data_IF_163270729336
#
_entry.id   IF_163270729336
#
_cell.length_a   1.000
_cell.length_b   1.000
_cell.length_c   1.000
_cell.angle_alpha   90.00
_cell.angle_beta   90.00
_cell.angle_gamma   90.00
#
_symmetry.space_group_name_H-M   'P 1'
#
loop_
_entity.id
_entity.type
_entity.pdbx_description
1 polymer ?
#
# COMPACT_ATOMS: atom_id res chain seq x y z
N UNK A 1 -19.06 -14.43 1.76
CA UNK A 1 -20.02 -13.75 3.07
C UNK A 1 -21.31 -14.49 2.02
N UNK A 2 -22.62 -15.32 2.46
CA UNK A 2 -23.86 -15.50 2.37
C UNK A 2 -24.82 -14.57 2.76
N UNK A 3 -25.72 -14.92 2.04
CA UNK A 3 -26.72 -14.22 2.04
C UNK A 3 -27.62 -13.98 3.48
N UNK A 4 -27.53 -14.57 4.50
CA UNK A 4 -28.08 -14.36 5.48
C UNK A 4 -27.00 -13.23 6.59
N UNK A 5 -25.49 -13.42 6.27
CA UNK A 5 -24.73 -12.74 6.92
C UNK A 5 -24.93 -11.12 6.32
N UNK A 6 -25.02 -10.84 5.03
CA UNK A 6 -25.57 -9.90 4.52
C UNK A 6 -26.74 -9.34 4.84
N UNK A 7 -27.97 -9.69 5.71
CA UNK A 7 -29.10 -9.14 6.06
C UNK A 7 -28.83 -8.61 7.48
N UNK A 8 -27.62 -9.58 8.26
CA UNK A 8 -27.45 -9.12 9.66
C UNK A 8 -26.46 -8.13 9.42
N UNK A 9 -25.91 -7.84 8.26
CA UNK A 9 -25.02 -6.75 8.41
C UNK A 9 -25.94 -5.18 7.64
N UNK A 10 -26.76 -5.72 7.12
CA UNK A 10 -27.65 -4.38 6.74
C UNK A 10 -28.33 -4.53 7.77
N UNK A 11 -29.09 -4.94 8.86
CA UNK A 11 -29.60 -4.35 9.70
C UNK A 11 -29.26 -3.67 11.16
N UNK A 12 -27.60 -4.17 11.34
CA UNK A 12 -27.29 -3.63 12.17
C UNK A 12 -26.42 -2.24 11.69
N UNK A 13 -25.94 -1.97 10.03
CA UNK A 13 -25.51 -0.82 9.59
C UNK A 13 -26.37 0.03 9.63
N UNK A 14 -28.16 -0.04 9.64
CA UNK A 14 -29.23 0.69 9.67
C UNK A 14 -29.67 0.76 11.55
N UNK A 15 -29.08 0.09 12.28
CA UNK A 15 -28.93 0.59 13.38
C UNK A 15 -28.03 1.40 14.16
N UNK A 16 -26.84 1.41 12.57
CA UNK A 16 -26.02 2.99 13.31
C UNK A 16 -24.79 2.26 13.85
N UNK A 17 -24.43 0.83 13.65
CA UNK A 17 -23.13 0.13 13.69
C UNK A 17 -22.10 0.58 12.52
N UNK A 18 -21.08 1.57 13.07
CA UNK A 18 -20.25 1.94 12.11
C UNK A 18 -19.40 1.07 11.67
N UNK A 19 -18.96 -0.20 11.82
CA UNK A 19 -18.45 -1.42 11.16
C UNK A 19 -19.48 -2.05 10.17
N UNK A 20 -20.34 -2.38 10.89
CA UNK A 20 -21.73 -3.29 10.12
C UNK A 20 -21.96 -1.98 8.55
N UNK A 21 -21.89 -0.61 8.62
CA UNK A 21 -21.92 0.39 7.52
C UNK A 21 -20.56 0.40 6.98
N UNK A 22 -19.44 0.37 7.34
CA UNK A 22 -18.02 -0.01 6.54
C UNK A 22 -18.49 -1.16 5.95
N UNK A 23 -18.99 -2.32 6.21
CA UNK A 23 -18.91 -3.50 5.82
C UNK A 23 -19.75 -3.90 4.56
N UNK A 24 -20.44 -2.89 4.72
CA UNK A 24 -22.31 -2.87 3.55
C UNK A 24 -21.93 -2.13 2.46
N UNK A 25 -21.09 -1.06 2.82
CA UNK A 25 -20.37 -0.08 2.04
C UNK A 25 -19.19 -0.89 0.79
N UNK A 26 -18.62 -2.05 1.36
CA UNK A 26 -17.79 -2.31 0.90
C UNK A 26 -18.73 -3.63 -0.51
N UNK A 27 -19.40 -4.42 0.32
CA UNK A 27 -20.76 -5.02 -0.45
C UNK A 27 -20.76 -4.51 -1.91
N UNK A 28 -21.49 -3.26 -1.21
CA UNK A 28 -21.97 -2.29 -2.70
C UNK A 28 -20.93 -2.10 -3.61
N UNK A 29 -19.64 -1.94 -3.03
CA UNK A 29 -18.53 -1.38 -3.96
C UNK A 29 -18.25 -2.86 -4.81
N UNK A 30 -17.74 -3.46 -4.20
CA UNK A 30 -17.17 -4.92 -4.83
C UNK A 30 -18.79 -5.83 -5.79
N UNK A 31 -20.05 -5.40 -5.22
CA UNK A 31 -20.57 -6.38 -6.06
C UNK A 31 -20.94 -7.53 -6.47
N UNK A 32 -20.48 -8.49 -4.83
CA UNK A 32 -20.25 -9.90 -4.72
C UNK A 32 -21.69 -10.47 -4.59
N UNK A 33 -22.49 -10.13 -3.61
CA UNK A 33 -23.81 -10.28 -3.16
C UNK A 33 -25.25 -9.74 -3.39
N UNK A 34 -24.74 -8.49 -3.91
CA UNK A 34 -25.64 -7.67 -4.14
C UNK A 34 -24.84 -6.94 -5.53
N UNK A 35 -26.00 -5.92 -6.41
CA UNK A 35 -25.35 -5.47 -7.26
C UNK A 35 -24.97 -4.02 -7.15
N UNK A 36 -23.39 -4.17 -7.84
CA UNK A 36 -22.24 -2.83 -7.60
C UNK A 36 -23.29 -1.77 -7.48
N UNK A 37 -23.23 -1.14 -6.52
CA UNK A 37 -23.92 0.31 -6.42
C UNK A 37 -22.92 1.51 -5.47
N UNK A 38 -22.48 2.23 -6.43
CA UNK A 38 -21.06 3.03 -5.66
C UNK A 38 -21.88 4.38 -4.97
N UNK A 39 -23.19 4.69 -5.07
CA UNK A 39 -23.96 5.72 -5.04
C UNK A 39 -23.86 5.17 -3.39
N UNK A 40 -24.43 3.62 -3.26
CA UNK A 40 -24.49 3.41 -1.71
C UNK A 40 -23.41 2.86 -1.36
N UNK A 41 -22.27 2.40 -1.75
CA UNK A 41 -21.28 2.27 -1.73
C UNK A 41 -20.41 3.64 -0.30
N UNK A 42 -20.56 5.20 -1.63
CA UNK A 42 -19.71 6.20 -0.85
C UNK A 42 -20.90 6.20 0.54
N UNK A 43 -21.85 6.47 0.34
CA UNK A 43 -22.85 6.94 1.02
C UNK A 43 -22.61 5.89 2.71
N UNK A 44 -22.48 4.76 2.68
CA UNK A 44 -22.30 3.84 3.43
C UNK A 44 -20.83 4.40 4.24
N UNK A 45 -20.29 4.06 3.66
CA UNK A 45 -18.61 4.55 3.89
C UNK A 45 -18.54 6.21 4.46
N UNK A 46 -19.23 6.88 3.77
CA UNK A 46 -19.83 8.20 4.61
C UNK A 46 -20.01 7.88 5.85
N UNK A 47 -20.88 7.55 6.29
CA UNK A 47 -21.96 6.85 7.43
C UNK A 47 -20.94 6.38 8.45
N UNK A 48 -20.05 5.34 8.30
CA UNK A 48 -19.18 4.89 8.82
C UNK A 48 -17.91 5.86 9.36
N UNK A 49 -17.16 6.67 8.08
CA UNK A 49 -16.39 7.51 8.49
C UNK A 49 -16.57 8.53 9.16
N UNK A 50 -18.06 8.99 9.47
CA UNK A 50 -18.06 10.40 10.38
C UNK A 50 -18.49 9.31 12.03
N UNK A 51 -18.81 8.32 11.94
CA UNK A 51 -18.42 8.16 13.20
C UNK A 51 -16.64 7.47 13.68
N UNK A 52 -16.02 7.52 12.72
CA UNK A 52 -14.73 7.59 13.53
C UNK A 52 -14.08 5.91 12.52
N UNK A 53 -15.06 5.07 11.72
CA UNK A 53 -14.40 4.04 11.41
C UNK A 53 -13.26 4.42 10.46
N UNK A 54 -12.00 3.70 10.83
CA UNK A 54 -10.52 4.00 10.06
C UNK A 54 -10.69 3.43 9.04
N UNK A 55 -11.09 2.36 8.61
CA UNK A 55 -11.04 1.90 7.63
C UNK A 55 -12.10 2.46 6.64
N UNK A 56 -12.97 3.03 7.13
CA UNK A 56 -13.90 3.94 6.07
C UNK A 56 -13.59 5.07 6.39
N UNK A 57 -12.74 5.44 6.95
CA UNK A 57 -12.22 7.41 6.40
C UNK A 57 -10.92 6.80 5.17
N UNK A 58 -10.18 5.31 5.20
CA UNK A 58 -9.64 5.17 4.15
C UNK A 58 -9.81 5.10 3.00
N UNK A 59 -11.57 4.04 3.03
CA UNK A 59 -11.98 4.18 1.60
C UNK A 59 -12.53 5.05 1.26
N UNK A 60 -13.37 6.18 1.90
CA UNK A 60 -13.76 7.08 1.55
C UNK A 60 -12.32 8.16 0.99
N UNK A 61 -11.51 8.56 1.25
CA UNK A 61 -10.31 8.77 1.30
C UNK A 61 -9.94 8.84 -0.39
N UNK A 62 -10.09 7.03 -0.74
CA UNK A 62 -9.94 6.45 -2.24
C UNK A 62 -10.66 6.85 -3.25
N UNK A 63 -12.05 7.30 -2.81
CA UNK A 63 -13.20 7.55 -3.45
C UNK A 63 -12.96 9.28 -3.95
N UNK A 64 -12.41 9.98 -3.33
CA UNK A 64 -12.12 11.33 -3.60
C UNK A 64 -10.63 11.42 -3.92
N UNK A 65 -9.65 10.72 -4.02
CA UNK A 65 -8.66 11.02 -4.68
C UNK A 65 -8.34 10.03 -5.72
N UNK A 66 -9.42 9.21 -6.21
CA UNK A 66 -9.32 8.08 -7.67
C UNK A 66 -10.58 8.94 -8.32
N UNK A 67 -11.66 10.18 -7.67
CA UNK A 67 -12.60 10.63 -8.31
C UNK A 67 -13.73 9.57 -8.66
N UNK A 68 -13.71 8.56 -8.20
CA UNK A 68 -14.54 7.05 -7.66
C UNK A 68 -15.85 7.82 -7.15
N UNK A 69 -16.92 7.54 -8.02
CA UNK A 69 -18.57 8.09 -7.36
C UNK A 69 -18.21 9.40 -6.75
N UNK A 70 -17.63 10.20 -6.43
CA UNK A 70 -17.58 11.43 -5.98
C UNK A 70 -16.76 12.13 -7.30
N UNK A 71 -16.72 13.72 -6.84
CA UNK A 71 -15.93 14.29 -7.60
C UNK A 71 -14.66 14.30 -7.09
N UNK A 72 -13.37 14.24 -7.97
CA UNK A 72 -12.19 13.88 -7.44
C UNK A 72 -11.91 15.22 -6.50
N UNK A 73 -11.42 15.13 -5.35
CA UNK A 73 -10.86 16.11 -4.43
C UNK A 73 -9.88 15.73 -3.52
N UNK A 74 -8.86 16.15 -3.62
CA UNK A 74 -7.23 15.98 -3.17
C UNK A 74 -7.39 15.97 -1.65
N UNK A 75 -7.65 17.57 -1.55
CA UNK A 75 -8.65 18.06 -0.05
C UNK A 75 -9.00 17.05 0.37
N UNK A 76 -9.88 16.63 0.42
CA UNK A 76 -10.79 15.77 1.21
C UNK A 76 -10.47 13.93 0.97
N UNK A 77 -9.14 14.10 0.36
CA UNK A 77 -8.69 12.93 0.19
C UNK A 77 -7.71 12.66 1.38
N UNK A 78 -6.96 14.00 1.15
CA UNK A 78 -6.04 13.97 2.31
C UNK A 78 -6.31 13.85 3.67
N UNK A 79 -7.83 14.91 4.09
CA UNK A 79 -8.08 15.25 5.52
C UNK A 79 -8.53 13.78 5.74
N UNK A 80 -9.51 12.77 4.99
CA UNK A 80 -10.27 11.62 5.63
C UNK A 80 -8.45 10.41 5.60
N UNK A 81 -7.65 10.79 4.58
CA UNK A 81 -6.51 9.80 5.45
C UNK A 81 -5.86 10.39 6.76
N UNK A 82 -5.77 11.50 6.78
CA UNK A 82 -5.37 12.04 8.11
C UNK A 82 -6.36 11.32 9.04
N UNK A 83 -7.35 11.44 9.09
CA UNK A 83 -8.23 11.10 10.46
C UNK A 83 -8.03 9.40 10.13
N UNK A 84 -7.82 8.68 9.54
CA UNK A 84 -7.89 7.02 9.49
C UNK A 84 -5.98 7.00 10.10
N UNK A 85 -5.32 7.52 9.72
CA UNK A 85 -3.98 7.78 10.11
C UNK A 85 -3.48 7.58 11.43
N UNK A 86 -4.39 9.07 12.19
CA UNK A 86 -4.67 9.36 13.46
C UNK A 86 -4.70 8.34 14.34
N UNK A 87 -5.55 7.28 13.66
CA UNK A 87 -6.29 5.98 15.11
C UNK A 87 -5.13 5.59 14.10
N UNK A 88 -4.06 4.87 13.58
CA UNK A 88 -3.16 4.17 13.73
C UNK A 88 -3.55 3.15 12.22
N UNK A 89 -4.52 3.54 11.64
CA UNK A 89 -5.19 2.78 10.10
C UNK A 89 -3.55 2.97 9.50
N UNK A 90 -3.19 1.29 9.07
CA UNK A 90 -2.17 1.47 8.61
C UNK A 90 -1.78 2.04 6.57
N UNK A 91 -3.08 1.78 6.52
CA UNK A 91 -3.57 1.64 5.09
C UNK A 91 -3.73 3.28 4.74
N UNK A 92 -3.99 3.97 5.84
CA UNK A 92 -4.66 5.24 5.78
C UNK A 92 -3.01 6.34 6.11
N UNK A 93 -2.37 5.26 6.69
CA UNK A 93 -0.95 6.00 7.03
C UNK A 93 -0.07 5.92 6.04
N UNK A 94 -0.08 4.99 5.31
CA UNK A 94 0.50 5.01 3.97
C UNK A 94 0.25 5.75 2.84
N UNK A 95 -1.24 6.21 3.06
CA UNK A 95 -1.94 7.07 2.05
C UNK A 95 -1.78 8.67 2.70
N UNK A 96 -1.84 8.66 3.40
CA UNK A 96 -1.13 10.26 3.76
C UNK A 96 0.27 10.14 3.62
N UNK A 97 1.14 9.51 3.91
CA UNK A 97 2.25 9.53 3.37
C UNK A 97 2.64 9.76 1.94
N UNK A 98 1.87 8.56 1.15
CA UNK A 98 1.89 9.19 -0.72
C UNK A 98 1.38 10.74 -0.55
N UNK A 99 0.25 11.11 0.24
CA UNK A 99 -0.14 12.37 -0.18
C UNK A 99 0.97 13.88 0.49
N UNK A 100 1.71 13.16 1.80
CA UNK A 100 2.59 14.22 1.87
C UNK A 100 3.68 14.27 0.60
N UNK A 101 4.29 13.36 0.30
CA UNK A 101 5.60 13.02 -0.91
C UNK A 101 5.21 13.45 -1.72
N UNK A 102 3.66 13.55 -2.60
CA UNK A 102 3.46 13.94 -3.69
C UNK A 102 3.12 15.39 -3.77
N UNK A 103 2.84 15.97 -2.55
CA UNK A 103 1.79 17.22 -2.05
C UNK A 103 0.42 17.04 -3.00
N UNK A 104 -0.23 15.98 -2.76
CA UNK A 104 -1.66 15.91 -2.69
C UNK A 104 -2.43 16.41 -2.20
N UNK A 105 -2.98 17.28 -2.60
CA UNK A 105 -4.01 17.76 -1.58
C UNK A 105 -3.51 18.44 -0.13
N UNK A 106 -2.25 18.82 0.04
CA UNK A 106 -1.44 18.95 1.53
C UNK A 106 -0.41 19.44 0.92
N UNK A 107 0.71 20.41 1.35
CA UNK A 107 1.95 21.37 1.09
C UNK A 107 2.72 19.61 1.31
N UNK A 108 3.55 19.49 0.18
CA UNK A 108 4.73 18.48 -0.02
C UNK A 108 5.70 18.68 1.37
N UNK A 109 5.44 17.59 1.91
CA UNK A 109 6.75 17.74 3.18
C UNK A 109 7.48 15.74 2.97
N UNK A 110 8.60 15.37 2.28
CA UNK A 110 9.24 14.60 2.63
C UNK A 110 9.50 14.25 3.82
N UNK A 111 9.97 14.56 5.09
CA UNK A 111 10.49 14.12 6.15
C UNK A 111 8.87 13.56 7.27
N UNK A 112 7.78 14.37 7.14
CA UNK A 112 6.40 13.47 7.51
C UNK A 112 5.45 12.72 6.95
N UNK A 113 6.01 12.96 5.29
CA UNK A 113 5.65 11.52 4.58
C UNK A 113 6.94 10.23 5.08
N UNK A 114 7.88 10.24 5.05
CA UNK A 114 8.83 9.45 5.36
C UNK A 114 8.21 8.41 7.13
N UNK A 115 8.01 9.67 8.14
CA UNK A 115 7.18 9.37 9.51
C UNK A 115 6.08 8.68 9.52
N UNK A 116 4.89 8.95 8.42
CA UNK A 116 3.76 7.73 8.10
C UNK A 116 4.08 6.76 7.40
N UNK A 117 5.24 6.46 6.67
CA UNK A 117 5.18 5.49 6.24
C UNK A 117 6.30 4.55 6.78
N UNK A 118 6.97 4.87 7.97
CA UNK A 118 7.34 4.01 9.57
C UNK A 118 6.15 3.80 9.75
N UNK A 119 5.36 4.22 10.15
CA UNK A 119 3.99 3.75 11.02
C UNK A 119 3.52 2.32 10.43
N UNK A 120 3.36 3.10 9.00
CA UNK A 120 2.60 1.70 8.33
C UNK A 120 3.45 0.87 7.93
N UNK A 121 5.12 0.94 8.00
CA UNK A 121 5.73 -0.47 7.76
C UNK A 121 5.90 -1.27 9.23
N UNK A 122 6.13 -0.58 10.25
CA UNK A 122 6.09 -1.12 11.66
C UNK A 122 5.13 -2.07 11.68
N UNK A 123 3.58 -1.93 10.96
CA UNK A 123 2.52 -2.62 11.35
C UNK A 123 2.50 -3.93 9.98
N UNK A 124 3.69 -3.60 9.25
CA UNK A 124 4.05 -4.70 7.75
C UNK A 124 3.00 -4.33 6.40
N UNK A 125 3.21 -2.84 6.67
CA UNK A 125 2.16 -2.77 5.21
C UNK A 125 3.61 -3.00 4.25
N UNK A 126 2.84 -4.08 3.07
CA UNK A 126 4.15 -4.49 2.62
C UNK A 126 4.60 -2.95 1.49
N UNK A 127 4.02 -2.37 0.72
CA UNK A 127 3.64 -1.06 0.06
C UNK A 127 4.66 -0.25 0.87
N UNK A 128 4.35 0.06 2.10
CA UNK A 128 5.21 1.45 2.92
C UNK A 128 6.36 0.72 3.45
N UNK A 129 6.77 -0.79 3.44
CA UNK A 129 7.88 -0.98 3.19
C UNK A 129 8.90 -0.26 2.14
N UNK A 130 8.60 -0.85 1.23
CA UNK A 130 8.77 -0.66 -0.39
C UNK A 130 9.57 0.91 -0.36
N UNK A 131 8.48 2.05 -0.51
CA UNK A 131 8.40 3.07 -0.66
C UNK A 131 9.64 3.58 0.50
N UNK A 132 9.43 3.09 1.58
CA UNK A 132 10.28 3.58 2.79
C UNK A 132 11.73 3.44 2.05
N UNK A 133 11.84 2.24 1.78
CA UNK A 133 13.21 1.90 1.69
C UNK A 133 14.34 2.53 0.21
N UNK A 134 12.38 3.30 -0.58
CA UNK A 134 13.06 3.97 -1.75
C UNK A 134 13.44 5.31 -1.10
N UNK A 135 13.06 5.82 -0.27
CA UNK A 135 13.32 6.86 0.69
C UNK A 135 14.82 7.10 1.03
N UNK A 136 15.17 5.93 2.08
CA UNK A 136 16.76 5.92 2.39
C UNK A 136 17.20 5.56 0.99
N UNK A 137 17.28 5.07 0.15
CA UNK A 137 17.91 4.69 -0.93
C UNK A 137 18.40 5.69 -1.74
N UNK A 138 17.43 6.78 -1.74
CA UNK A 138 17.89 8.47 -2.18
C UNK A 138 17.75 9.46 -1.58
N UNK A 139 17.87 9.47 -0.35
CA UNK A 139 18.14 10.92 0.87
C UNK A 139 16.57 11.50 0.72
N UNK A 140 15.37 11.07 0.39
CA UNK A 140 14.05 11.12 0.51
C UNK A 140 13.84 12.04 1.74
N UNK A 141 13.53 12.95 2.39
CA UNK A 141 13.20 12.81 3.69
C UNK A 141 13.79 12.30 4.81
N UNK A 142 14.90 11.96 4.54
CA UNK A 142 15.99 11.23 5.26
C UNK A 142 17.26 11.08 4.60
N UNK A 143 18.19 11.31 5.59
CA UNK A 143 19.90 10.75 5.32
C UNK A 143 19.90 9.35 4.28
N UNK A 144 20.71 9.35 3.17
CA UNK A 144 20.96 8.55 2.36
C UNK A 144 21.18 7.31 3.42
N UNK A 145 21.01 5.98 3.19
CA UNK A 145 21.17 4.85 3.53
C UNK A 145 21.16 3.18 3.46
N UNK A 146 21.81 2.72 2.78
CA UNK A 146 21.56 1.78 1.73
C UNK A 146 21.26 0.94 2.88
N UNK A 147 21.62 0.32 3.74
CA UNK A 147 21.61 -0.64 5.21
C UNK A 147 19.83 -0.17 5.34
N UNK A 148 19.58 1.12 5.18
CA UNK A 148 18.06 0.79 6.23
C UNK A 148 17.64 0.58 4.76
N UNK A 149 17.80 1.03 3.52
CA UNK A 149 17.28 0.78 2.58
C UNK A 149 17.15 -0.82 2.11
N UNK A 150 18.06 -1.99 2.50
CA UNK A 150 17.98 -2.98 1.97
C UNK A 150 17.59 -3.57 3.34
N UNK A 151 17.46 -3.14 4.53
CA UNK A 151 16.17 -3.64 5.69
C UNK A 151 14.85 -3.35 5.12
N UNK A 152 14.87 -2.63 4.85
CA UNK A 152 13.16 -1.98 4.68
C UNK A 152 12.74 -2.91 3.07
N UNK A 153 13.47 -3.16 2.08
CA UNK A 153 13.22 -4.09 0.94
C UNK A 153 13.09 -5.19 1.35
N UNK A 154 14.08 -6.04 2.50
CA UNK A 154 13.40 -7.37 3.16
C UNK A 154 12.56 -7.34 3.79
N UNK A 155 11.94 -6.47 4.59
CA UNK A 155 10.70 -6.33 4.73
C UNK A 155 9.74 -6.66 3.85
N UNK A 156 9.05 -5.85 3.07
CA UNK A 156 8.59 -5.88 1.75
C UNK A 156 8.85 -6.90 0.99
N UNK A 157 9.73 -7.39 1.03
CA UNK A 157 10.15 -9.06 -0.42
C UNK A 157 9.47 -10.32 0.79
N UNK A 158 9.86 -9.69 1.72
CA UNK A 158 8.88 -11.49 2.60
C UNK A 158 8.09 -11.29 2.64
N UNK A 159 7.15 -10.18 2.97
CA UNK A 159 5.64 -9.91 2.30
C UNK A 159 5.01 -10.49 0.75
N UNK A 160 5.96 -10.73 -0.14
CA UNK A 160 5.46 -10.58 -1.31
C UNK A 160 5.66 -9.35 -1.89
N UNK A 161 5.83 -8.70 -1.83
CA UNK A 161 5.95 -7.19 -2.42
C UNK A 161 6.64 -7.17 -3.74
N UNK A 162 6.49 -7.32 -4.48
CA UNK A 162 7.19 -7.61 -5.98
C UNK A 162 8.06 -6.28 -6.61
N UNK A 163 7.52 -5.35 -6.41
CA UNK A 163 8.79 -4.30 -6.49
C UNK A 163 9.52 -4.61 -5.42
N UNK A 164 9.79 -4.73 -4.08
CA UNK A 164 10.85 -4.38 -2.86
C UNK A 164 11.23 -6.18 -2.91
N UNK A 165 10.82 -7.05 -3.71
CA UNK A 165 11.68 -8.77 -4.01
C UNK A 165 12.49 -7.72 -5.03
N UNK A 166 12.09 -6.94 -6.43
CA UNK A 166 13.14 -6.12 -7.20
C UNK A 166 14.16 -5.96 -6.60
N UNK A 167 13.58 -4.84 -6.13
CA UNK A 167 14.51 -3.81 -5.02
C UNK A 167 16.32 -4.29 -4.34
N UNK A 168 15.33 -5.58 -3.48
CA UNK A 168 16.45 -6.56 -2.48
C UNK A 168 17.22 -7.15 -3.84
N UNK A 169 16.31 -7.87 -4.80
CA UNK A 169 17.51 -8.46 -5.77
C UNK A 169 18.71 -7.31 -6.20
N UNK A 170 18.41 -6.20 -6.97
CA UNK A 170 18.98 -5.11 -6.90
C UNK A 170 20.30 -4.79 -5.75
N UNK A 171 19.65 -4.61 -4.36
CA UNK A 171 20.94 -4.73 -3.28
C UNK A 171 21.88 -5.48 -3.39
N UNK A 172 21.64 -7.24 -3.31
CA UNK A 172 22.39 -7.77 -3.68
C UNK A 172 23.15 -8.25 -4.65
N UNK A 173 22.16 -7.83 -5.78
CA UNK A 173 23.64 -7.56 -7.04
C UNK A 173 24.57 -6.22 -7.22
N UNK A 174 24.62 -5.67 -6.31
CA UNK A 174 25.18 -4.28 -5.98
C UNK A 174 26.26 -4.48 -5.23
N UNK A 175 25.82 -5.30 -3.88
CA UNK A 175 26.63 -4.94 -2.55
C UNK A 175 25.93 -3.81 -1.88
N UNK A 176 24.82 -3.30 -1.90
CA UNK A 176 23.92 -1.75 -1.65
C UNK A 176 23.59 -2.36 -0.49
N UNK A 177 24.10 -2.10 0.69
CA UNK A 177 23.60 -1.91 2.04
C UNK A 177 23.05 -3.50 2.46
N UNK A 178 24.14 -4.31 1.55
CA UNK A 178 23.68 -5.57 2.28
C UNK A 178 25.56 -6.55 1.24
N UNK A 179 26.23 -7.30 1.40
CA UNK A 179 27.03 -7.88 0.73
C UNK A 179 26.95 -8.76 -0.39
N UNK A 180 27.48 -8.15 -1.60
CA UNK A 180 27.36 -8.84 -2.82
C UNK A 180 27.15 -10.06 -3.39
N UNK A 181 25.96 -10.70 -3.32
CA UNK A 181 25.26 -12.33 -3.81
C UNK A 181 24.28 -12.10 -4.75
N UNK A 182 24.83 -13.02 -6.40
CA UNK A 182 24.43 -13.29 -7.31
C UNK A 182 23.14 -14.35 -7.20
N UNK A 183 23.16 -15.63 -6.06
CA UNK A 183 22.56 -16.56 -5.47
C UNK A 183 21.01 -15.75 -4.96
N UNK A 184 21.36 -14.96 -3.95
CA UNK A 184 20.29 -14.13 -3.26
C UNK A 184 19.68 -12.96 -4.73
N UNK A 185 20.38 -12.19 -5.15
CA UNK A 185 19.75 -11.54 -5.99
C UNK A 185 18.94 -12.33 -7.23
N UNK A 186 19.00 -13.59 -7.45
CA UNK A 186 18.48 -14.25 -8.63
C UNK A 186 17.15 -14.78 -8.04
N UNK A 187 17.50 -15.56 -6.78
CA UNK A 187 16.49 -15.91 -5.92
C UNK A 187 15.19 -14.79 -5.94
N UNK A 188 15.34 -13.72 -5.76
CA UNK A 188 14.71 -12.40 -5.12
C UNK A 188 14.00 -12.28 -6.23
N UNK A 189 15.13 -11.82 -7.56
CA UNK A 189 14.50 -11.42 -8.92
C UNK A 189 13.73 -12.60 -9.47
N UNK A 190 13.52 -13.60 -9.39
CA UNK A 190 12.80 -15.14 -9.45
C UNK A 190 11.60 -14.78 -9.19
N UNK A 191 11.50 -14.39 -7.79
CA UNK A 191 10.02 -14.54 -7.05
C UNK A 191 9.41 -12.96 -7.61
N UNK A 192 9.79 -12.14 -7.36
CA UNK A 192 9.11 -10.75 -8.19
C UNK A 192 8.79 -11.08 -9.71
N UNK A 193 9.46 -12.10 -10.79
CA UNK A 193 9.27 -12.29 -12.26
C UNK A 193 7.98 -13.22 -12.21
N UNK A 194 7.79 -13.99 -10.95
CA UNK A 194 6.83 -15.52 -10.53
C UNK A 194 5.02 -14.23 -10.72
N UNK A 195 4.91 -13.15 -10.18
CA UNK A 195 4.58 -11.98 -10.01
C UNK A 195 4.53 -11.25 -11.18
N UNK A 196 4.74 -11.47 -12.47
CA UNK A 196 4.69 -10.43 -13.28
C UNK A 196 5.54 -9.08 -13.41
N UNK A 197 6.86 -9.21 -12.67
CA UNK A 197 7.92 -8.17 -12.60
C UNK A 197 8.56 -8.15 -14.06
N UNK A 198 8.32 -7.18 -14.46
CA UNK A 198 8.79 -7.09 -16.10
C UNK A 198 10.05 -6.68 -15.92
N UNK A 199 10.95 -6.22 -14.88
CA UNK A 199 12.06 -5.78 -14.71
C UNK A 199 12.98 -6.95 -14.43
N UNK A 200 12.32 -7.78 -13.25
CA UNK A 200 13.24 -8.84 -12.77
C UNK A 200 13.28 -9.79 -13.78
N UNK A 201 11.77 -9.93 -14.94
CA UNK A 201 12.78 -10.83 -15.87
C UNK A 201 13.84 -10.58 -16.27
N UNK A 202 13.75 -9.18 -17.01
CA UNK A 202 14.57 -8.58 -17.75
C UNK A 202 16.59 -8.98 -17.06
N UNK A 203 16.14 -8.70 -15.65
CA UNK A 203 17.78 -8.81 -15.12
C UNK A 203 18.04 -10.50 -14.82
N UNK A 204 16.63 -11.75 -14.87
CA UNK A 204 17.27 -12.77 -14.79
C UNK A 204 17.77 -13.15 -16.51
N UNK A 205 17.50 -13.02 -17.38
CA UNK A 205 17.98 -13.08 -18.79
C UNK A 205 19.15 -12.15 -18.85
N UNK A 206 19.01 -11.21 -18.00
CA UNK A 206 20.84 -10.69 -18.31
C UNK A 206 21.65 -11.22 -17.91
N UNK A 207 21.33 -11.59 -16.27
CA UNK A 207 22.39 -12.94 -15.55
C UNK A 207 23.05 -13.95 -16.52
N UNK A 208 21.63 -14.31 -17.19
CA UNK A 208 21.40 -15.90 -17.82
C UNK A 208 22.73 -15.77 -19.14
N UNK A 209 22.74 -14.36 -19.68
CA UNK A 209 23.21 -14.09 -20.58
C UNK A 209 24.52 -13.57 -20.11
N UNK A 210 25.08 -13.27 -19.15
CA UNK A 210 26.16 -13.60 -18.72
C UNK A 210 27.05 -14.91 -18.05
N UNK A 211 26.44 -15.90 -18.45
CA UNK A 211 26.38 -17.38 -17.61
C UNK A 211 26.56 -17.38 -16.30
N UNK A 212 25.97 -16.48 -15.59
CA UNK A 212 26.05 -16.09 -14.11
C UNK A 212 24.79 -17.27 -13.48
N UNK A 213 23.77 -17.09 -14.30
CA UNK A 213 22.73 -17.91 -14.39
C UNK A 213 22.62 -19.34 -14.92
N UNK A 214 22.99 -20.43 -14.85
CA UNK A 214 22.74 -21.58 -15.72
C UNK A 214 21.34 -21.92 -16.19
N UNK A 215 21.54 -22.67 -17.36
CA UNK A 215 20.20 -23.19 -17.74
C UNK A 215 19.62 -24.37 -17.35
N UNK A 216 18.86 -24.67 -16.30
CA UNK A 216 18.19 -25.45 -16.18
C UNK A 216 16.79 -25.90 -16.73
#
# INVERSE_FOLDING_TARGET
MDIDSFFDITEKAQAGDATSQFELGKCFDMGNIVNQNYNQAVYWYTKAAEQGDAKAQNALGNCYYNGKWVEKDDEQASYWYTKGAGQGYAGAQYNLGACLYWGIGVKQNFEKAVLWYHKAAEQGHASACHVLGCCYQNGNGVEKDDEQASYWYTKGAEQGHADAQYCLGVCYQQGEGVEEDYENAIYWYTKAAEQGHDLARKRLSELKKKGILSDE
#
